data_IF_096161049006
#
_entry.id   IF_096161049006
#
_cell.length_a   1.000
_cell.length_b   1.000
_cell.length_c   1.000
_cell.angle_alpha   90.00
_cell.angle_beta   90.00
_cell.angle_gamma   90.00
#
_symmetry.space_group_name_H-M   'P 1'
#
loop_
_entity.id
_entity.type
_entity.pdbx_description
1 polymer ?
#
# COMPACT_ATOMS: atom_id res chain seq x y z
N UNK A 1 -2.99 0.38 9.38
CA UNK A 1 -3.14 -1.43 9.50
C UNK A 1 -3.24 -1.30 11.26
N UNK A 2 -2.53 -0.89 11.99
CA UNK A 2 -2.78 -1.45 13.51
C UNK A 2 -3.57 -0.80 13.83
N UNK A 3 -3.71 0.86 13.82
CA UNK A 3 -4.27 1.79 13.91
C UNK A 3 -6.04 1.10 13.87
N UNK A 4 -6.40 0.63 11.94
CA UNK A 4 -7.37 0.14 12.08
C UNK A 4 -7.89 -1.15 12.91
N UNK A 5 -6.92 -1.92 12.85
CA UNK A 5 -7.25 -3.03 13.38
C UNK A 5 -7.90 -2.89 14.89
N UNK A 6 -7.17 -1.54 15.70
CA UNK A 6 -7.37 -1.49 17.18
C UNK A 6 -8.58 -0.81 17.30
N UNK A 7 -8.98 -0.42 16.02
CA UNK A 7 -10.46 0.82 16.19
C UNK A 7 -11.74 -0.45 15.90
N UNK A 8 -11.27 -1.33 14.71
CA UNK A 8 -12.26 -2.88 15.05
C UNK A 8 -11.98 -3.62 15.82
N UNK A 9 -11.18 -3.75 16.47
CA UNK A 9 -11.54 -4.55 17.62
C UNK A 9 -12.32 -3.68 18.99
N UNK A 10 -12.30 -2.26 18.91
CA UNK A 10 -12.96 -1.56 19.48
C UNK A 10 -14.33 -1.58 19.65
N UNK A 11 -14.65 -2.08 18.28
CA UNK A 11 -16.54 -2.46 17.71
C UNK A 11 -16.50 -3.45 17.73
N UNK A 12 -15.87 -4.58 18.04
CA UNK A 12 -15.96 -5.90 18.12
C UNK A 12 -16.69 -6.58 19.50
N UNK A 13 -17.32 -7.71 19.56
CA UNK A 13 -17.60 -8.31 20.71
C UNK A 13 -16.13 -9.18 21.27
N UNK A 14 -16.54 -8.85 22.35
CA UNK A 14 -15.23 -9.90 23.18
C UNK A 14 -15.57 -11.37 23.91
N UNK A 15 -14.91 -12.08 23.18
CA UNK A 15 -15.17 -13.21 24.36
C UNK A 15 -14.24 -14.61 23.91
N UNK A 16 -14.56 -15.78 24.54
CA UNK A 16 -13.40 -16.77 24.02
C UNK A 16 -14.29 -18.34 24.00
N UNK A 17 -13.50 -19.13 23.62
CA UNK A 17 -13.83 -20.17 23.47
C UNK A 17 -13.97 -21.13 25.06
N UNK A 18 -14.70 -22.05 25.14
CA UNK A 18 -14.72 -23.06 26.47
C UNK A 18 -15.34 -24.29 26.48
N UNK A 19 -15.47 -24.86 27.80
CA UNK A 19 -16.07 -26.27 27.80
C UNK A 19 -16.79 -25.95 29.35
N UNK A 20 -18.31 -26.43 29.37
CA UNK A 20 -18.97 -26.19 30.09
C UNK A 20 -19.86 -27.41 30.46
N UNK A 21 -19.70 -28.29 31.51
CA UNK A 21 -20.22 -29.72 31.86
C UNK A 21 -19.94 -30.57 30.18
N UNK A 22 -18.85 -30.23 29.79
CA UNK A 22 -18.29 -31.79 28.63
C UNK A 22 -19.07 -31.17 27.44
N UNK A 23 -19.78 -30.40 27.28
CA UNK A 23 -19.90 -29.40 26.09
C UNK A 23 -19.18 -28.06 25.47
N UNK A 24 -18.97 -28.66 24.30
CA UNK A 24 -18.07 -26.87 23.88
C UNK A 24 -18.91 -25.75 23.86
N UNK A 25 -18.86 -24.84 24.60
CA UNK A 25 -19.46 -23.42 24.58
C UNK A 25 -18.52 -22.01 24.39
N UNK A 26 -18.92 -20.94 23.85
CA UNK A 26 -18.83 -19.55 23.66
C UNK A 26 -18.93 -18.81 24.64
N UNK A 27 -18.20 -18.21 25.61
CA UNK A 27 -18.59 -17.23 26.09
C UNK A 27 -18.26 -15.40 25.81
N UNK A 28 -19.24 -14.48 25.91
CA UNK A 28 -19.56 -13.47 25.05
C UNK A 28 -19.14 -12.40 26.62
N UNK A 29 -18.22 -12.30 26.69
CA UNK A 29 -18.11 -10.92 28.29
C UNK A 29 -17.71 -9.49 27.56
N UNK A 30 -18.43 -9.04 26.27
CA UNK A 30 -18.17 -7.67 26.12
C UNK A 30 -19.27 -7.68 24.71
N UNK A 31 -20.40 -6.97 24.67
CA UNK A 31 -21.32 -6.94 23.59
C UNK A 31 -21.37 -4.95 23.41
N UNK A 32 -20.59 -4.68 22.16
CA UNK A 32 -20.57 -2.79 22.22
C UNK A 32 -22.26 -2.68 21.75
N UNK A 33 -23.25 -3.64 21.82
CA UNK A 33 -24.46 -3.46 21.36
C UNK A 33 -25.41 -4.04 22.42
N UNK A 34 -25.06 -4.50 23.36
CA UNK A 34 -25.38 -4.59 24.84
C UNK A 34 -24.60 -4.60 26.06
N UNK A 35 -24.54 -3.00 26.26
CA UNK A 35 -23.62 -2.82 27.94
C UNK A 35 -23.94 -3.57 28.56
N UNK A 36 -24.78 -4.71 29.27
CA UNK A 36 -25.27 -5.27 30.45
C UNK A 36 -24.29 -6.31 30.34
N UNK A 37 -23.81 -7.01 29.21
CA UNK A 37 -22.37 -7.90 28.95
C UNK A 37 -20.94 -7.67 29.42
N UNK A 38 -20.85 -8.20 30.67
CA UNK A 38 -19.55 -7.80 31.38
C UNK A 38 -19.20 -9.05 31.69
N UNK A 39 -17.74 -9.16 32.46
CA UNK A 39 -17.05 -9.91 32.44
C UNK A 39 -17.45 -11.08 33.91
N UNK A 40 -18.28 -9.78 34.25
CA UNK A 40 -19.21 -10.80 35.46
C UNK A 40 -20.37 -11.09 35.26
N UNK A 41 -21.09 -10.47 34.01
CA UNK A 41 -22.26 -11.24 33.29
C UNK A 41 -22.10 -11.38 32.31
N UNK A 42 -21.19 -12.38 31.90
CA UNK A 42 -20.84 -12.82 30.65
C UNK A 42 -21.94 -14.36 30.73
N UNK A 43 -22.27 -14.25 29.15
CA UNK A 43 -23.38 -14.73 28.53
C UNK A 43 -22.38 -15.98 27.91
N UNK A 44 -23.51 -17.47 28.03
CA UNK A 44 -22.62 -18.43 27.62
C UNK A 44 -23.55 -19.21 26.60
N UNK A 45 -22.97 -19.39 25.33
CA UNK A 45 -23.76 -20.43 24.30
C UNK A 45 -23.46 -21.46 23.91
N UNK A 46 -24.08 -22.48 24.18
CA UNK A 46 -23.19 -23.74 23.08
C UNK A 46 -23.02 -23.49 21.97
N UNK A 47 -22.03 -23.93 21.50
CA UNK A 47 -21.06 -23.82 19.96
C UNK A 47 -22.60 -24.60 19.26
N UNK A 48 -22.90 -25.60 19.31
CA UNK A 48 -24.14 -26.02 17.95
C UNK A 48 -25.60 -25.14 18.31
N UNK A 49 -25.64 -24.56 19.61
CA UNK A 49 -27.22 -23.96 19.65
C UNK A 49 -26.88 -22.67 18.30
N UNK A 50 -28.52 -21.99 17.74
CA UNK A 50 -28.23 -21.08 16.29
C UNK A 50 -27.61 -19.86 16.85
N UNK A 51 -27.57 -19.16 17.87
CA UNK A 51 -26.93 -18.47 18.93
C UNK A 51 -25.75 -18.33 18.88
N UNK A 52 -25.21 -19.54 19.24
CA UNK A 52 -24.16 -20.50 19.83
C UNK A 52 -23.04 -19.97 18.10
N UNK A 53 -23.17 -20.67 17.50
CA UNK A 53 -22.71 -20.53 15.89
C UNK A 53 -22.38 -19.08 15.65
N UNK A 54 -23.50 -18.23 15.80
CA UNK A 54 -23.51 -16.69 15.30
C UNK A 54 -22.11 -16.27 16.48
N UNK A 55 -22.48 -16.07 17.65
CA UNK A 55 -21.37 -15.85 18.36
C UNK A 55 -20.15 -16.46 18.26
N UNK A 56 -20.38 -18.03 17.90
CA UNK A 56 -18.90 -18.53 17.65
C UNK A 56 -18.18 -17.78 16.65
N UNK A 57 -19.16 -17.81 15.26
CA UNK A 57 -17.90 -16.60 14.19
C UNK A 57 -17.27 -15.24 14.73
N UNK A 58 -18.38 -14.44 15.38
CA UNK A 58 -17.86 -13.22 16.05
C UNK A 58 -17.01 -13.14 16.75
N UNK A 59 -16.75 -14.13 17.48
CA UNK A 59 -15.46 -14.32 18.82
C UNK A 59 -14.42 -14.85 17.95
N UNK A 60 -14.54 -15.77 16.78
CA UNK A 60 -13.08 -16.25 16.40
C UNK A 60 -12.89 -15.49 15.23
N UNK A 61 -13.92 -14.17 14.37
CA UNK A 61 -13.34 -13.40 14.11
C UNK A 61 -12.64 -12.28 14.96
N UNK A 62 -12.72 -11.59 16.01
CA UNK A 62 -12.03 -11.10 17.02
C UNK A 62 -10.96 -11.85 17.49
N UNK A 63 -11.01 -13.40 17.70
CA UNK A 63 -9.48 -13.82 18.21
C UNK A 63 -8.60 -13.65 16.92
N UNK A 64 -9.17 -13.70 15.82
CA UNK A 64 -8.11 -13.81 14.58
C UNK A 64 -7.66 -12.72 14.35
N UNK A 65 -8.44 -10.96 14.28
CA UNK A 65 -8.33 -9.82 14.17
C UNK A 65 -7.12 -9.35 15.58
N UNK A 66 -7.42 -9.81 16.69
CA UNK A 66 -6.56 -9.71 17.67
C UNK A 66 -4.97 -10.46 17.53
N UNK A 67 -5.06 -11.41 17.08
CA UNK A 67 -3.72 -11.97 16.86
C UNK A 67 -3.01 -11.32 15.45
N UNK A 68 -4.11 -11.36 14.58
CA UNK A 68 -3.25 -10.35 13.70
C UNK A 68 -2.68 -8.84 13.89
N UNK A 69 -3.28 -8.33 15.01
CA UNK A 69 -2.72 -7.30 15.35
C UNK A 69 -1.16 -7.14 16.15
N UNK A 70 -1.83 -8.74 17.09
CA UNK A 70 0.02 -8.69 18.24
C UNK A 70 0.99 -9.50 17.03
N UNK A 71 0.94 -9.62 15.95
CA UNK A 71 2.13 -10.45 15.08
C UNK A 71 2.31 -8.85 14.45
N UNK A 72 1.45 -8.04 14.11
CA UNK A 72 1.89 -7.06 13.12
C UNK A 72 2.61 -6.01 14.11
N UNK A 73 2.01 -5.60 15.27
CA UNK A 73 2.73 -5.22 16.38
C UNK A 73 4.40 -5.56 16.68
N UNK A 74 4.25 -6.58 17.05
CA UNK A 74 5.41 -7.73 17.28
C UNK A 74 6.02 -7.25 15.89
N UNK A 75 6.10 -7.80 14.67
CA UNK A 75 7.02 -7.30 13.19
C UNK A 75 7.38 -5.73 13.06
N UNK A 76 6.64 -4.81 13.73
CA UNK A 76 6.83 -3.49 13.62
C UNK A 76 7.94 -2.66 14.94
N UNK A 77 7.88 -3.75 16.26
CA UNK A 77 9.10 -3.41 16.59
C UNK A 77 10.28 -3.69 16.84
N UNK A 78 10.19 -4.97 15.90
CA UNK A 78 11.51 -5.77 15.55
C UNK A 78 12.05 -4.98 14.29
N UNK A 79 11.06 -4.09 13.52
CA UNK A 79 11.65 -3.18 12.41
C UNK A 79 12.12 -1.99 13.31
N UNK A 80 11.34 -1.85 14.65
CA UNK A 80 11.47 -0.64 15.08
C UNK A 80 13.23 -0.64 15.80
N UNK A 81 13.68 -1.66 15.92
CA UNK A 81 15.24 -1.77 16.69
C UNK A 81 16.47 -1.41 15.67
N UNK A 82 15.88 -1.43 14.60
CA UNK A 82 16.62 -0.73 13.21
C UNK A 82 16.34 0.79 12.90
N UNK A 83 15.89 1.55 13.25
CA UNK A 83 15.46 2.97 13.55
C UNK A 83 15.90 3.40 12.20
N UNK A 84 15.65 3.68 10.99
CA UNK A 84 16.16 4.56 9.92
C UNK A 84 16.08 5.88 9.96
N UNK A 85 15.27 6.59 11.44
CA UNK A 85 15.62 7.59 11.72
C UNK A 85 16.60 8.13 12.05
N UNK A 86 17.50 7.51 12.55
CA UNK A 86 18.93 7.31 13.13
C UNK A 86 19.82 7.69 11.91
N UNK A 87 19.35 7.48 10.53
CA UNK A 87 20.22 7.81 9.34
C UNK A 87 19.90 8.48 8.66
N UNK A 88 20.30 9.80 9.14
CA UNK A 88 20.24 11.53 8.78
C UNK A 88 20.51 10.92 6.75
N UNK A 89 19.41 10.99 6.22
CA UNK A 89 19.87 10.56 4.80
C UNK A 89 19.63 11.87 4.62
N UNK A 90 20.66 13.01 3.89
CA UNK A 90 20.97 14.44 3.88
C UNK A 90 19.66 14.72 2.76
N UNK A 91 19.30 13.71 1.64
CA UNK A 91 18.16 13.83 0.71
C UNK A 91 16.70 13.96 1.15
N UNK A 92 16.60 13.64 2.39
CA UNK A 92 15.12 13.68 2.81
C UNK A 92 14.72 14.93 3.20
N UNK A 93 14.95 16.04 2.94
CA UNK A 93 14.01 17.43 2.78
C UNK A 93 13.49 18.10 1.39
N UNK A 94 14.35 17.26 0.77
CA UNK A 94 13.49 17.83 -0.84
C UNK A 94 12.49 16.65 -1.18
N UNK A 95 12.41 15.89 -0.57
CA UNK A 95 11.34 14.42 -1.06
C UNK A 95 9.86 15.11 -0.97
N UNK A 96 9.52 15.79 0.25
CA UNK A 96 7.79 15.96 0.89
C UNK A 96 7.38 17.34 -0.21
N UNK A 97 8.47 17.60 -1.41
CA UNK A 97 8.14 19.06 -2.21
C UNK A 97 7.18 18.72 -3.39
N UNK A 98 8.05 17.20 -4.00
CA UNK A 98 7.70 17.37 -5.46
C UNK A 98 6.69 16.40 -5.33
N UNK A 99 6.70 15.26 -5.27
CA UNK A 99 5.65 13.90 -5.60
C UNK A 99 4.10 14.16 -4.73
N UNK A 100 3.67 15.37 -4.45
CA UNK A 100 2.67 15.50 -3.45
C UNK A 100 1.36 15.41 -4.72
N UNK A 101 0.04 15.03 -3.68
CA UNK A 101 -1.54 15.30 -4.49
C UNK A 101 -1.53 16.17 -5.55
N UNK A 102 -1.28 17.48 -5.20
CA UNK A 102 -1.38 19.01 -5.67
C UNK A 102 -0.61 18.88 -6.94
N UNK A 103 0.73 18.21 -7.11
CA UNK A 103 1.07 18.02 -8.21
C UNK A 103 0.41 16.76 -9.39
N UNK A 104 0.12 16.02 -8.76
CA UNK A 104 -0.25 15.10 -9.56
C UNK A 104 -2.05 15.61 -10.09
N UNK A 105 -1.91 15.95 -9.65
CA UNK A 105 -3.54 16.69 -9.91
C UNK A 105 -3.20 17.96 -11.42
N UNK A 106 -2.27 19.10 -11.01
CA UNK A 106 -1.59 19.91 -11.62
C UNK A 106 -0.71 19.47 -12.89
N UNK A 107 -0.46 18.29 -13.19
CA UNK A 107 0.28 17.71 -14.22
C UNK A 107 -0.40 17.30 -15.12
N UNK A 108 0.42 17.58 -16.47
CA UNK A 108 -0.22 17.06 -17.80
C UNK A 108 0.26 15.77 -18.27
N UNK A 109 -0.64 14.81 -18.43
CA UNK A 109 -0.14 13.86 -19.05
C UNK A 109 0.68 13.70 -20.78
N UNK A 110 1.40 12.68 -20.71
CA UNK A 110 2.21 12.79 -21.90
C UNK A 110 3.24 14.23 -22.32
N UNK A 111 3.82 14.58 -20.83
CA UNK A 111 4.62 15.74 -21.39
C UNK A 111 6.00 15.76 -21.72
N UNK A 112 6.16 14.18 -22.40
CA UNK A 112 7.72 13.94 -22.67
C UNK A 112 8.27 14.39 -24.31
N UNK A 113 8.65 14.99 -24.57
CA UNK A 113 8.74 15.61 -25.52
C UNK A 113 8.93 14.83 -27.03
N UNK A 114 9.42 13.26 -26.59
CA UNK A 114 9.89 12.59 -27.05
C UNK A 114 8.79 11.84 -28.46
N UNK A 115 8.72 12.34 -29.68
CA UNK A 115 7.57 11.40 -30.04
C UNK A 115 7.51 10.02 -30.13
N UNK A 116 5.98 9.38 -29.58
CA UNK A 116 5.69 8.08 -29.84
C UNK A 116 5.59 7.42 -31.26
N UNK A 117 6.10 6.83 -31.49
CA UNK A 117 6.22 5.93 -33.02
C UNK A 117 4.77 5.27 -33.10
N UNK A 118 4.54 4.24 -32.21
CA UNK A 118 3.79 3.19 -32.41
C UNK A 118 2.51 3.44 -31.07
N UNK A 119 1.75 4.50 -30.95
CA UNK A 119 0.82 4.97 -29.68
C UNK A 119 0.27 3.86 -29.75
N UNK A 120 -0.25 2.95 -28.42
CA UNK A 120 -1.52 1.97 -27.32
C UNK A 120 -2.00 3.08 -27.25
N UNK A 121 -3.54 3.43 -27.53
CA UNK A 121 -4.45 4.16 -27.00
C UNK A 121 -5.25 2.98 -26.19
N UNK A 122 -5.09 3.71 -24.79
CA UNK A 122 -6.33 2.99 -23.75
C UNK A 122 -7.27 3.55 -22.84
N UNK A 123 -8.54 3.63 -22.70
CA UNK A 123 -9.12 4.11 -21.80
C UNK A 123 -9.17 5.94 -21.82
N UNK A 124 -8.49 6.32 -23.39
CA UNK A 124 -7.76 7.66 -23.17
C UNK A 124 -7.11 7.99 -22.74
N UNK A 125 -6.10 7.29 -22.54
CA UNK A 125 -4.64 7.71 -22.25
C UNK A 125 -3.53 6.84 -23.41
N UNK A 126 -2.63 7.45 -24.24
CA UNK A 126 -1.92 7.33 -24.90
C UNK A 126 -0.67 6.65 -24.24
N UNK A 127 0.01 5.48 -24.77
CA UNK A 127 0.59 4.56 -23.84
C UNK A 127 1.93 4.64 -25.44
N UNK A 128 3.47 4.18 -24.64
CA UNK A 128 4.19 4.22 -25.76
C UNK A 128 4.68 2.37 -26.04
N UNK A 129 4.54 1.80 -25.16
CA UNK A 129 4.34 0.23 -24.94
C UNK A 129 3.64 -0.65 -24.17
N UNK A 130 3.84 -2.28 -24.76
CA UNK A 130 2.77 -3.17 -23.96
C UNK A 130 3.42 -3.10 -22.67
N UNK A 131 4.45 -3.04 -22.25
CA UNK A 131 4.81 -3.03 -20.58
C UNK A 131 3.94 -1.74 -19.89
N UNK A 132 3.85 -1.13 -20.44
CA UNK A 132 3.10 0.75 -19.51
C UNK A 132 1.17 0.03 -19.85
N UNK A 133 0.92 -0.67 -20.66
CA UNK A 133 -0.41 -1.47 -20.94
C UNK A 133 -0.61 -2.40 -19.71
N UNK A 134 0.53 -3.11 -19.13
CA UNK A 134 0.44 -4.05 -18.72
C UNK A 134 0.23 -3.35 -16.98
N UNK A 135 1.34 -2.51 -16.60
CA UNK A 135 1.23 -1.70 -16.02
C UNK A 135 0.34 -0.80 -15.05
N UNK A 136 -0.28 -0.15 -16.46
CA UNK A 136 -1.63 0.57 -16.34
C UNK A 136 -2.57 -0.48 -15.87
N UNK A 137 -2.87 -1.37 -16.20
CA UNK A 137 -4.07 -2.13 -15.94
C UNK A 137 -3.58 -3.14 -14.28
N UNK A 138 -2.27 -3.21 -13.96
CA UNK A 138 -1.93 -3.49 -12.64
C UNK A 138 -2.27 -2.29 -11.86
N UNK A 139 -2.41 -0.82 -11.88
CA UNK A 139 -2.39 -0.36 -11.10
C UNK A 139 -4.49 0.31 -10.99
N UNK A 140 -4.69 -0.27 -12.10
CA UNK A 140 -6.37 -0.06 -11.95
C UNK A 140 -7.08 -0.95 -10.94
N UNK A 141 -6.20 -2.55 -11.62
CA UNK A 141 -6.47 -3.63 -10.40
C UNK A 141 -6.46 -3.51 -8.53
N UNK A 142 -5.58 -2.46 -8.58
CA UNK A 142 -5.39 -1.88 -7.00
C UNK A 142 -6.56 -0.51 -7.00
N UNK A 143 -7.64 0.01 -7.58
CA UNK A 143 -8.20 1.19 -7.48
C UNK A 143 -7.81 2.44 -7.89
N UNK A 144 -6.31 2.54 -7.87
CA UNK A 144 -5.54 3.60 -8.22
C UNK A 144 -5.74 4.51 -9.32
N UNK A 145 -5.62 5.65 -9.14
CA UNK A 145 -5.05 6.79 -10.79
C UNK A 145 -4.25 6.82 -10.38
N UNK A 146 -3.77 7.05 -12.21
CA UNK A 146 -2.53 7.15 -12.80
C UNK A 146 -2.53 8.19 -14.01
N UNK A 147 -1.35 8.40 -14.11
CA UNK A 147 -1.12 9.66 -14.85
C UNK A 147 0.11 9.13 -15.92
N UNK A 148 0.29 9.60 -17.11
CA UNK A 148 1.53 8.95 -17.91
C UNK A 148 1.96 9.98 -18.57
N UNK A 149 3.41 9.61 -18.69
CA UNK A 149 4.77 10.67 -18.78
C UNK A 149 4.72 11.88 -18.45
N UNK A 150 4.06 11.89 -16.84
CA UNK A 150 4.00 13.82 -16.54
C UNK A 150 5.19 14.21 -16.27
N UNK A 151 5.81 15.42 -16.25
CA UNK A 151 7.24 16.18 -16.19
C UNK A 151 7.10 16.05 -14.84
N UNK A 152 8.86 15.59 -14.31
CA UNK A 152 8.83 15.88 -12.89
C UNK A 152 10.30 16.19 -13.04
N UNK A 153 10.21 17.65 -12.05
CA UNK A 153 11.21 18.54 -11.93
C UNK A 153 10.57 19.83 -12.33
N UNK A 154 12.12 20.70 -11.86
CA UNK A 154 11.67 21.81 -11.95
C UNK A 154 12.94 22.55 -12.90
N UNK A 155 14.31 21.93 -13.22
CA UNK A 155 14.79 22.56 -14.58
C UNK A 155 14.32 22.20 -15.73
N UNK A 156 13.88 22.65 -16.92
CA UNK A 156 14.07 22.04 -18.08
C UNK A 156 14.61 21.12 -18.94
N UNK A 157 15.82 21.17 -18.11
CA UNK A 157 17.00 20.50 -19.00
C UNK A 157 17.28 19.17 -18.10
N UNK A 158 16.77 18.92 -17.11
CA UNK A 158 16.96 17.99 -16.17
C UNK A 158 15.42 17.33 -16.02
N UNK A 159 14.52 17.47 -17.05
CA UNK A 159 13.04 16.38 -16.78
C UNK A 159 12.98 15.29 -16.60
N UNK A 160 12.21 14.64 -16.00
CA UNK A 160 12.24 13.13 -15.62
C UNK A 160 10.98 13.02 -16.03
N UNK A 161 10.60 12.20 -16.82
CA UNK A 161 9.25 11.86 -17.23
C UNK A 161 9.03 9.85 -17.26
N UNK A 162 8.65 9.98 -16.13
CA UNK A 162 8.22 8.76 -15.65
C UNK A 162 7.03 7.78 -16.46
N UNK A 163 7.06 6.62 -17.07
CA UNK A 163 6.28 5.53 -17.79
C UNK A 163 4.57 5.78 -17.48
N UNK A 164 4.79 5.78 -16.19
CA UNK A 164 3.26 5.71 -14.96
C UNK A 164 3.85 6.36 -13.78
N UNK A 165 2.80 7.63 -13.45
CA UNK A 165 2.83 7.99 -12.26
C UNK A 165 1.32 7.76 -11.37
N UNK A 166 1.56 7.16 -10.16
CA UNK A 166 0.11 6.28 -9.44
C UNK A 166 0.25 7.44 -8.32
N UNK A 167 -1.28 8.17 -8.06
CA UNK A 167 -1.53 8.57 -6.99
C UNK A 167 -1.97 7.89 -6.16
N UNK A 168 -1.37 7.86 -4.97
CA UNK A 168 -1.96 7.21 -3.14
C UNK A 168 -2.59 8.63 -2.73
N UNK A 169 -4.01 8.52 -2.28
CA UNK A 169 -4.70 9.80 -1.64
C UNK A 169 -4.56 9.70 -0.41
N UNK A 170 -4.42 8.54 0.35
CA UNK A 170 -4.39 8.40 1.85
C UNK A 170 -3.19 9.03 2.12
N UNK A 171 -2.00 9.43 1.28
CA UNK A 171 -0.54 9.45 1.25
C UNK A 171 -0.34 10.68 1.10
N UNK A 172 -1.31 11.38 0.47
CA UNK A 172 -1.21 12.83 0.10
C UNK A 172 -0.04 12.90 -1.22
N UNK A 173 0.60 11.71 -1.57
CA UNK A 173 1.62 11.71 -2.84
C UNK A 173 0.94 11.31 -4.01
N UNK A 174 2.34 11.15 -4.82
CA UNK A 174 1.89 10.14 -6.18
C UNK A 174 3.36 9.38 -5.86
N UNK A 175 3.34 8.71 -6.79
CA UNK A 175 4.78 7.70 -7.47
C UNK A 175 5.29 7.12 -8.39
N UNK A 176 6.03 7.99 -8.64
CA UNK A 176 6.93 7.49 -10.18
C UNK A 176 7.11 5.95 -10.29
N UNK A 177 6.90 5.40 -11.61
CA UNK A 177 7.45 4.11 -11.99
C UNK A 177 7.77 4.40 -13.61
N UNK A 178 8.84 3.45 -13.56
CA UNK A 178 9.58 3.57 -14.66
C UNK A 178 9.26 2.01 -14.90
N UNK A 179 9.50 1.62 -16.33
CA UNK A 179 9.03 0.14 -16.42
C UNK A 179 10.04 -0.73 -17.82
N UNK A 180 11.23 -0.80 -16.88
CA UNK A 180 12.80 -0.93 -17.85
C UNK A 180 12.38 -2.09 -18.21
N UNK A 181 12.12 -2.45 -19.91
CA UNK A 181 12.31 -3.66 -20.45
C UNK A 181 13.95 -3.43 -21.22
N UNK A 182 14.23 -4.86 -21.74
CA UNK A 182 15.55 -5.41 -22.37
C UNK A 182 16.78 -4.57 -21.45
N UNK A 183 16.93 -4.70 -20.32
CA UNK A 183 18.06 -4.40 -19.59
C UNK A 183 19.24 -5.41 -20.22
N UNK A 184 19.08 -6.31 -20.98
CA UNK A 184 20.21 -7.12 -21.55
C UNK A 184 21.25 -6.36 -22.66
N UNK A 185 20.46 -5.10 -23.06
CA UNK A 185 21.05 -4.24 -24.27
C UNK A 185 21.78 -3.41 -23.00
N UNK A 186 23.26 -3.28 -23.16
CA UNK A 186 24.08 -2.32 -21.98
C UNK A 186 23.52 -0.78 -22.11
N UNK A 187 23.27 -0.34 -23.39
CA UNK A 187 23.45 0.83 -23.46
C UNK A 187 22.03 1.32 -22.96
N UNK A 188 20.73 0.55 -23.24
CA UNK A 188 19.45 0.55 -22.09
C UNK A 188 19.89 1.11 -20.98
N UNK A 189 20.89 -0.30 -20.21
CA UNK A 189 20.68 -0.29 -18.68
C UNK A 189 21.86 0.61 -18.38
N UNK A 190 22.15 1.40 -18.81
CA UNK A 190 22.97 2.29 -18.33
C UNK A 190 22.58 3.80 -18.60
N UNK A 191 21.30 3.99 -19.51
CA UNK A 191 20.49 4.80 -19.14
C UNK A 191 19.16 4.76 -17.94
N UNK A 192 19.20 3.57 -17.97
CA UNK A 192 18.34 3.34 -16.79
C UNK A 192 18.48 3.86 -15.33
N UNK A 193 20.17 3.23 -15.39
CA UNK A 193 21.10 3.60 -14.03
C UNK A 193 20.93 5.27 -13.94
N UNK A 194 21.79 6.09 -15.10
CA UNK A 194 21.76 7.54 -14.75
C UNK A 194 20.47 7.62 -14.51
N UNK A 195 19.27 7.14 -14.72
CA UNK A 195 17.74 7.73 -14.69
C UNK A 195 17.50 7.71 -13.07
N UNK A 196 17.96 6.55 -12.67
CA UNK A 196 18.10 6.42 -10.87
C UNK A 196 18.86 6.78 -10.38
N UNK A 197 20.33 7.54 -11.14
CA UNK A 197 20.83 8.34 -10.50
C UNK A 197 20.35 9.43 -10.28
N UNK A 198 19.46 10.46 -11.46
CA UNK A 198 18.73 11.78 -11.36
C UNK A 198 17.54 11.46 -9.98
N UNK A 199 16.75 10.52 -9.96
CA UNK A 199 15.75 10.22 -8.86
C UNK A 199 16.83 11.01 -7.40
N UNK A 200 17.51 9.78 -7.75
CA UNK A 200 18.32 9.89 -6.18
C UNK A 200 18.83 11.46 -5.97
N UNK A 201 19.34 11.80 -7.04
CA UNK A 201 19.52 13.43 -6.89
C UNK A 201 18.41 14.34 -6.66
N UNK A 202 17.56 13.74 -6.80
CA UNK A 202 16.06 14.74 -6.30
C UNK A 202 15.79 14.18 -5.20
N UNK A 203 16.70 13.16 -4.14
CA UNK A 203 16.52 12.96 -3.25
C UNK A 203 15.07 11.91 -2.90
N UNK A 204 14.35 10.98 -4.24
CA UNK A 204 13.54 10.38 -4.16
C UNK A 204 14.27 9.30 -3.92
N UNK A 205 13.79 7.90 -3.27
CA UNK A 205 13.99 6.74 -2.39
C UNK A 205 13.80 5.76 -3.20
N UNK A 206 14.75 5.09 -3.89
CA UNK A 206 14.13 4.10 -4.69
C UNK A 206 13.59 2.68 -4.03
N UNK A 207 12.32 1.97 -4.58
CA UNK A 207 11.49 1.23 -3.88
C UNK A 207 10.45 1.52 -2.90
N UNK A 208 10.58 2.85 -2.79
CA UNK A 208 9.48 3.81 -1.34
C UNK A 208 9.14 5.45 -2.70
N UNK A 209 9.85 5.96 -3.02
CA UNK A 209 9.17 7.23 -3.23
C UNK A 209 9.16 7.22 -5.15
N UNK A 210 10.01 6.53 -5.67
CA UNK A 210 9.70 5.52 -6.74
C UNK A 210 10.13 4.44 -7.27
N UNK A 211 9.20 3.52 -8.12
CA UNK A 211 9.48 1.99 -9.02
C UNK A 211 10.10 1.65 -9.68
N UNK A 212 11.50 1.48 -9.64
CA UNK A 212 11.83 0.79 -11.08
C UNK A 212 11.77 -0.92 -11.07
N UNK A 213 10.99 -1.17 -12.32
CA UNK A 213 10.67 -2.61 -12.50
C UNK A 213 11.65 -2.90 -13.89
N UNK A 214 12.77 -3.24 -13.38
CA UNK A 214 13.67 -4.01 -14.31
C UNK A 214 14.08 -4.92 -14.30
N UNK A 215 13.53 -5.31 -16.12
CA UNK A 215 13.38 -6.44 -16.63
C UNK A 215 14.47 -7.00 -17.84
N UNK A 216 15.11 -7.80 -17.68
CA UNK A 216 15.79 -8.25 -18.76
C UNK A 216 15.67 -8.81 -20.05
N UNK A 217 14.21 -9.28 -20.40
CA UNK A 217 13.73 -9.08 -21.47
C UNK A 217 12.44 -8.71 -22.05
N UNK A 218 12.77 -7.74 -22.71
CA UNK A 218 11.37 -7.39 -23.47
C UNK A 218 10.14 -7.89 -23.46
N UNK A 219 10.18 -9.03 -24.18
CA UNK A 219 8.92 -10.03 -23.46
C UNK A 219 8.60 -10.73 -22.79
N UNK A 220 8.78 -10.55 -21.50
CA UNK A 220 8.78 -11.09 -19.71
C UNK A 220 8.45 -9.52 -18.96
N UNK A 221 7.06 -9.06 -19.44
CA UNK A 221 6.92 -8.13 -17.89
C UNK A 221 6.51 -9.25 -17.30
N UNK A 222 7.03 -8.99 -16.01
CA UNK A 222 6.30 -9.90 -14.25
C UNK A 222 5.40 -8.85 -13.53
N UNK A 223 3.98 -9.22 -13.70
CA UNK A 223 3.28 -8.69 -13.74
C UNK A 223 3.28 -8.66 -11.82
N UNK A 224 3.31 -10.05 -11.06
CA UNK A 224 3.47 -10.53 -9.87
C UNK A 224 4.83 -9.57 -8.77
N UNK A 225 5.50 -9.23 -9.82
CA UNK A 225 6.87 -8.66 -9.27
C UNK A 225 6.68 -7.46 -9.31
N UNK A 226 5.96 -6.33 -10.27
CA UNK A 226 5.48 -4.77 -10.35
C UNK A 226 4.39 -4.57 -9.20
N UNK A 227 3.24 -5.55 -8.95
CA UNK A 227 2.45 -5.94 -7.90
C UNK A 227 2.95 -5.62 -6.15
N UNK A 228 3.97 -6.43 -6.64
CA UNK A 228 4.74 -6.85 -4.90
C UNK A 228 5.15 -5.32 -5.00
N UNK A 229 6.45 -4.80 -5.60
CA UNK A 229 6.87 -3.38 -5.43
C UNK A 229 5.89 -1.95 -5.24
N UNK A 230 4.79 -2.17 -6.18
CA UNK A 230 3.62 -1.15 -5.92
C UNK A 230 3.03 -1.48 -4.29
N UNK A 231 2.81 -2.92 -3.99
CA UNK A 231 2.49 -2.68 -2.71
C UNK A 231 3.46 -2.35 -1.59
N UNK A 232 5.17 -2.59 -1.66
CA UNK A 232 5.89 -2.62 -0.98
C UNK A 232 5.57 -0.66 -0.56
N UNK A 233 6.42 0.26 -2.00
CA UNK A 233 6.54 1.32 -1.91
C UNK A 233 4.98 1.92 -1.13
N UNK A 234 3.88 1.70 -1.45
CA UNK A 234 2.49 1.62 -0.64
C UNK A 234 2.96 1.89 0.49
N UNK A 235 3.22 0.60 1.49
CA UNK A 235 3.53 0.54 3.01
C UNK A 235 4.66 1.15 3.44
N UNK A 236 5.52 1.68 2.18
CA UNK A 236 7.27 2.24 2.79
C UNK A 236 6.67 3.44 3.13
N UNK A 237 5.68 4.15 2.09
CA UNK A 237 4.80 5.69 2.49
C UNK A 237 4.02 5.58 3.84
N UNK A 238 3.62 4.92 4.02
CA UNK A 238 2.80 4.64 5.70
C UNK A 238 3.47 5.00 6.92
N UNK A 239 4.46 4.83 6.88
CA UNK A 239 5.52 5.25 7.69
C UNK A 239 5.95 6.70 7.37
N UNK A 240 5.60 7.61 6.76
CA UNK A 240 5.56 8.96 6.60
C UNK A 240 4.61 9.63 7.81
N UNK A 241 2.98 9.04 7.27
CA UNK A 241 2.11 9.62 8.02
C UNK A 241 1.46 8.76 9.23
N UNK A 242 2.31 7.63 9.56
CA UNK A 242 1.57 7.33 11.37
C UNK A 242 2.67 7.91 12.39
N UNK A 243 3.81 7.94 12.21
CA UNK A 243 4.77 8.37 13.12
C UNK A 243 5.32 9.70 13.78
N UNK A 244 4.99 10.78 12.77
CA UNK A 244 5.27 11.88 13.61
C UNK A 244 4.63 12.64 14.02
N UNK A 245 3.12 12.53 13.95
CA UNK A 245 2.19 13.26 14.82
C UNK A 245 1.24 12.37 15.11
N UNK A 246 0.84 11.00 15.70
CA UNK A 246 -0.47 10.25 15.85
C UNK A 246 -1.11 10.35 14.99
N UNK A 247 -2.12 9.23 15.59
CA UNK A 247 -3.13 8.30 14.47
C UNK A 247 -4.08 9.53 13.88
N UNK A 248 -3.92 9.85 12.59
CA UNK A 248 -4.86 10.33 11.71
C UNK A 248 -6.00 9.48 11.64
N UNK A 249 -7.65 9.79 11.67
CA UNK A 249 -8.63 9.31 11.18
C UNK A 249 -8.72 8.52 9.85
N UNK A 250 -8.01 9.54 8.77
CA UNK A 250 -8.01 8.81 7.74
C UNK A 250 -7.30 7.74 7.52
N UNK A 251 -6.58 7.14 8.04
CA UNK A 251 -6.06 5.65 7.32
C UNK A 251 -7.22 4.54 7.88
N UNK A 252 -8.51 5.41 7.78
CA UNK A 252 -9.76 4.67 8.09
C UNK A 252 -10.21 4.29 6.54
N UNK A 253 -9.96 5.66 6.26
CA UNK A 253 -10.76 5.45 4.25
C UNK A 253 -9.75 4.46 3.82
N UNK A 254 -8.90 4.06 3.82
CA UNK A 254 -7.63 3.11 3.07
C UNK A 254 -8.06 1.75 3.25
N UNK A 255 -8.87 1.50 4.21
CA UNK A 255 -9.03 -0.14 4.67
C UNK A 255 -10.55 -0.62 3.85
N UNK A 256 -11.34 0.85 3.92
CA UNK A 256 -12.81 0.51 3.39
C UNK A 256 -12.93 -0.08 2.15
N UNK A 257 -12.12 -0.15 1.21
CA UNK A 257 -12.21 -0.21 0.11
C UNK A 257 -10.92 -0.72 -0.33
N UNK A 258 -11.05 -2.11 -0.84
CA UNK A 258 -10.40 -2.65 -1.49
C UNK A 258 -9.02 -3.19 -2.24
N UNK A 259 -8.46 -2.17 -1.02
CA UNK A 259 -6.50 -2.48 -1.34
C UNK A 259 -6.42 -3.16 -0.80
N UNK A 260 -6.62 -3.70 0.73
CA UNK A 260 -6.51 -4.35 1.33
C UNK A 260 -7.23 -5.84 1.47
N UNK A 261 -8.11 -5.90 0.82
CA UNK A 261 -9.06 -7.23 0.56
C UNK A 261 -8.28 -8.05 -0.05
N UNK A 262 -7.49 -7.77 -0.69
CA UNK A 262 -7.06 -8.51 -1.61
C UNK A 262 -5.51 -8.61 -1.16
N UNK A 263 -5.23 -8.24 -0.51
CA UNK A 263 -3.80 -8.64 1.07
C UNK A 263 -4.07 -9.91 1.66
N UNK A 264 -4.36 -11.04 0.74
CA UNK A 264 -4.25 -12.17 1.62
C UNK A 264 -2.43 -12.41 1.58
N UNK A 265 -2.12 -11.61 2.81
CA UNK A 265 -1.05 -12.71 3.46
C UNK A 265 -1.25 -14.21 3.88
N UNK A 266 -0.57 -14.99 3.57
CA UNK A 266 -0.67 -16.25 4.03
C UNK A 266 -0.22 -16.41 5.36
#
# INVERSE_FOLDING_TARGET
>A
MISFLRKRLAEMPRGSFGTCRGQQVVYVIYDPMDPSVSWKDKRCYKVNSEQGRLWSHLIAEYIQTEEQLRQLTASWHQLYKFDPRNIEYPLSKKRNTILTEEFFHAAKENANPIPIENPIEYKGHILRSKNELIGVRTVEKFGLQYKIEIALGDDPFDMLYPDITVLVPYQQRCIPVELNGALDNIKYANRSLNRQGSYLGDGLMISKDVIFTDIADKSLFYTELFETQLKLAILAGLDDIVFPHGYSDDIYMLTGNSLFSSFNFP
#
